data_IF_093611686724
#
_entry.id   IF_093611686724
#
_cell.length_a   1.000
_cell.length_b   1.000
_cell.length_c   1.000
_cell.angle_alpha   90.00
_cell.angle_beta   90.00
_cell.angle_gamma   90.00
#
_symmetry.space_group_name_H-M   'P 1'
#
loop_
_entity.id
_entity.type
_entity.pdbx_description
1 polymer ?
#
# COMPACT_ATOMS: atom_id res chain seq x y z
N UNK A 1 -32.77 -10.11 -50.97
CA UNK A 1 -33.67 -9.21 -49.72
C UNK A 1 -32.92 -9.83 -48.36
N UNK A 2 -31.84 -8.96 -48.42
CA UNK A 2 -31.33 -7.93 -48.11
C UNK A 2 -32.52 -7.18 -46.94
N UNK A 3 -31.90 -7.42 -45.51
CA UNK A 3 -31.53 -6.15 -44.66
C UNK A 3 -30.68 -6.40 -43.62
N UNK A 4 -29.69 -5.71 -43.92
CA UNK A 4 -28.36 -5.18 -42.84
C UNK A 4 -29.02 -5.24 -41.53
N UNK A 5 -28.16 -5.65 -40.45
CA UNK A 5 -27.75 -4.56 -39.26
C UNK A 5 -27.18 -5.26 -38.54
N UNK A 6 -25.64 -5.92 -38.27
CA UNK A 6 -24.42 -4.89 -37.65
C UNK A 6 -25.25 -4.24 -36.72
N UNK A 7 -24.61 -4.65 -35.65
CA UNK A 7 -24.86 -4.00 -33.90
C UNK A 7 -23.82 -4.24 -33.27
N UNK A 8 -22.80 -4.78 -33.39
CA UNK A 8 -21.30 -4.45 -32.59
C UNK A 8 -20.05 -4.60 -33.11
N UNK A 9 -20.14 -3.15 -33.23
CA UNK A 9 -19.25 -2.18 -33.66
C UNK A 9 -19.81 -0.40 -33.65
N UNK A 10 -19.14 0.39 -32.91
CA UNK A 10 -19.17 1.80 -32.64
C UNK A 10 -19.81 1.92 -31.52
N UNK A 11 -19.81 3.11 -30.78
CA UNK A 11 -18.53 3.98 -30.04
C UNK A 11 -18.43 4.23 -28.56
N UNK A 12 -17.57 4.22 -28.29
CA UNK A 12 -17.16 5.35 -27.31
C UNK A 12 -16.04 5.79 -27.49
N UNK A 13 -15.56 5.99 -28.28
CA UNK A 13 -13.86 7.42 -28.44
C UNK A 13 -14.66 8.47 -27.30
N UNK A 14 -14.69 8.76 -25.95
CA UNK A 14 -14.56 9.80 -24.86
C UNK A 14 -13.23 10.31 -25.34
N UNK A 15 -12.63 11.49 -26.11
CA UNK A 15 -11.85 12.81 -25.91
C UNK A 15 -11.16 13.51 -26.72
N UNK A 16 -11.26 14.06 -27.79
CA UNK A 16 -10.70 14.82 -28.56
C UNK A 16 -9.48 15.26 -27.81
N UNK A 17 -8.56 14.40 -28.42
CA UNK A 17 -7.00 14.87 -28.38
C UNK A 17 -6.76 16.45 -29.58
N UNK A 18 -6.64 17.23 -28.91
CA UNK A 18 -5.92 18.42 -29.71
C UNK A 18 -5.24 19.30 -28.82
N UNK A 19 -3.49 19.03 -29.04
CA UNK A 19 -2.74 20.17 -28.82
C UNK A 19 -2.43 20.76 -27.63
N UNK A 20 -1.11 20.46 -27.20
CA UNK A 20 -0.28 21.37 -26.62
C UNK A 20 0.10 23.13 -26.72
N UNK A 21 0.20 23.40 -25.97
CA UNK A 21 0.30 24.86 -25.78
C UNK A 21 0.85 24.84 -24.63
N UNK A 22 2.02 24.88 -24.09
CA UNK A 22 3.10 24.94 -22.78
C UNK A 22 2.42 24.12 -21.31
N UNK A 23 2.56 22.41 -22.07
CA UNK A 23 2.76 21.30 -20.93
C UNK A 23 1.26 21.35 -19.61
N UNK A 24 0.35 21.81 -20.12
CA UNK A 24 -0.97 21.54 -19.52
C UNK A 24 -1.63 20.55 -19.71
N UNK A 25 -1.87 19.56 -19.15
CA UNK A 25 -2.74 18.58 -19.09
C UNK A 25 -4.23 18.86 -18.63
N UNK A 26 -4.99 19.39 -19.75
CA UNK A 26 -6.47 19.58 -19.27
C UNK A 26 -7.06 18.22 -18.68
N UNK A 27 -7.17 17.92 -17.33
CA UNK A 27 -8.04 16.47 -16.75
C UNK A 27 -9.78 16.67 -16.34
N UNK A 28 -10.65 16.01 -17.02
CA UNK A 28 -11.89 16.27 -16.07
C UNK A 28 -11.81 15.63 -14.54
N UNK A 29 -12.44 16.75 -14.00
CA UNK A 29 -12.56 16.17 -12.56
C UNK A 29 -13.16 15.25 -12.13
N UNK A 30 -14.33 15.30 -12.90
CA UNK A 30 -15.24 14.04 -12.41
C UNK A 30 -14.23 12.60 -12.46
N UNK A 31 -13.66 12.61 -13.36
CA UNK A 31 -12.94 11.36 -14.06
C UNK A 31 -11.95 11.33 -13.34
N UNK A 32 -10.94 12.20 -12.91
CA UNK A 32 -10.14 11.87 -11.55
C UNK A 32 -10.51 11.84 -10.34
N UNK A 33 -11.35 12.34 -10.02
CA UNK A 33 -11.99 11.86 -8.70
C UNK A 33 -12.27 10.36 -8.61
N UNK A 34 -12.86 10.07 -9.45
CA UNK A 34 -13.01 8.43 -9.52
C UNK A 34 -12.26 7.76 -9.73
N UNK A 35 -11.31 7.54 -10.21
CA UNK A 35 -9.62 7.51 -10.31
C UNK A 35 -8.84 7.19 -9.44
N UNK A 36 -8.52 8.04 -8.72
CA UNK A 36 -7.57 9.07 -7.29
C UNK A 36 -8.25 8.34 -6.47
N UNK A 37 -9.86 8.20 -6.15
CA UNK A 37 -10.32 7.58 -4.87
C UNK A 37 -10.23 5.97 -5.34
N UNK A 38 -10.46 5.74 -6.29
CA UNK A 38 -10.30 3.88 -6.46
C UNK A 38 -8.81 3.54 -6.26
N UNK A 39 -7.62 4.53 -6.88
CA UNK A 39 -6.43 4.41 -6.60
C UNK A 39 -5.93 4.01 -4.85
N UNK A 40 -6.27 5.29 -4.29
CA UNK A 40 -5.89 5.30 -3.14
C UNK A 40 -6.59 4.27 -2.39
N UNK A 41 -7.74 3.93 -2.76
CA UNK A 41 -9.10 2.27 -1.62
C UNK A 41 -8.32 0.91 -2.31
N UNK A 42 -7.97 0.69 -3.55
CA UNK A 42 -7.25 0.30 -3.78
C UNK A 42 -5.68 -0.63 -2.91
N UNK A 43 -5.03 0.60 -2.76
CA UNK A 43 -3.71 0.68 -2.28
C UNK A 43 -3.91 0.41 -0.32
N UNK A 44 -4.98 1.15 -0.24
CA UNK A 44 -5.05 1.06 1.37
C UNK A 44 -5.64 -0.84 2.17
N UNK A 45 -6.69 -1.32 1.40
CA UNK A 45 -7.07 -2.49 1.14
C UNK A 45 -6.55 -3.43 1.32
N UNK A 46 -5.12 -3.91 -0.14
CA UNK A 46 -3.90 -4.56 -0.26
C UNK A 46 -3.06 -4.12 0.69
N UNK A 47 -2.30 -2.43 0.58
CA UNK A 47 -0.69 -2.36 1.02
C UNK A 47 -1.00 -2.31 2.36
N UNK A 48 -1.39 -1.70 3.38
CA UNK A 48 -2.05 -1.54 4.48
C UNK A 48 -2.88 -1.68 5.27
N UNK A 49 -4.21 -1.80 5.28
CA UNK A 49 -5.32 -2.56 6.10
C UNK A 49 -5.74 -4.44 6.43
N UNK A 50 -5.66 -5.06 5.46
CA UNK A 50 -5.97 -6.27 5.38
C UNK A 50 -4.68 -6.90 5.79
N UNK A 51 -4.68 -7.90 6.41
CA UNK A 51 -3.43 -8.91 6.45
C UNK A 51 -3.41 -10.07 5.04
N UNK A 52 -2.33 -10.92 5.05
CA UNK A 52 -2.36 -11.69 3.76
C UNK A 52 -2.91 -13.50 5.06
N UNK A 53 -3.87 -13.93 3.95
CA UNK A 53 -4.07 -15.16 4.84
C UNK A 53 -3.07 -16.06 4.89
N UNK A 54 -2.31 -16.39 4.39
CA UNK A 54 -0.95 -17.53 4.51
C UNK A 54 0.17 -17.06 5.95
N UNK A 55 0.17 -15.74 6.43
CA UNK A 55 1.17 -15.60 7.56
C UNK A 55 0.22 -15.00 8.70
N UNK A 56 -0.90 -14.49 8.23
CA UNK A 56 -2.12 -13.56 8.72
C UNK A 56 -1.42 -12.12 9.42
N UNK A 57 -0.25 -11.40 8.95
CA UNK A 57 0.28 -10.61 9.00
C UNK A 57 -0.09 -9.42 8.05
N UNK A 58 -0.39 -8.03 8.94
CA UNK A 58 0.08 -6.65 7.90
C UNK A 58 1.15 -6.39 7.27
N UNK A 59 1.68 -5.62 6.35
CA UNK A 59 2.86 -5.19 5.34
C UNK A 59 3.81 -4.87 6.93
N UNK A 60 2.97 -3.82 7.42
CA UNK A 60 4.36 -2.97 8.96
C UNK A 60 4.57 -4.41 9.71
N UNK A 61 3.67 -5.17 10.50
CA UNK A 61 4.38 -6.81 10.92
C UNK A 61 5.83 -6.86 10.16
N UNK A 62 5.52 -8.04 9.41
CA UNK A 62 6.06 -8.42 8.58
C UNK A 62 7.76 -7.72 8.33
N UNK A 63 7.80 -6.08 7.98
CA UNK A 63 8.80 -5.40 7.40
C UNK A 63 10.03 -5.50 9.07
N UNK A 64 8.75 -4.98 10.10
CA UNK A 64 9.32 -5.23 11.64
C UNK A 64 10.53 -6.49 11.52
N UNK A 65 9.52 -7.57 11.63
CA UNK A 65 10.07 -9.17 11.93
C UNK A 65 10.98 -9.34 11.01
N UNK A 66 10.94 -9.19 9.61
CA UNK A 66 12.19 -8.97 8.69
C UNK A 66 13.08 -8.67 8.91
N UNK A 67 13.11 -7.36 9.57
CA UNK A 67 14.28 -6.13 9.86
C UNK A 67 14.77 -6.71 11.41
N UNK A 68 14.39 -7.27 12.13
CA UNK A 68 14.80 -8.10 13.28
C UNK A 68 15.73 -9.50 13.25
N UNK A 69 15.21 -10.20 11.89
CA UNK A 69 15.70 -10.97 11.78
C UNK A 69 17.30 -11.11 10.92
N UNK A 70 17.21 -9.59 10.13
CA UNK A 70 18.32 -9.21 8.88
C UNK A 70 19.76 -8.45 10.65
N UNK A 71 18.69 -7.99 11.59
CA UNK A 71 19.71 -7.41 12.37
C UNK A 71 19.98 -8.60 13.28
N UNK A 72 20.02 -10.02 13.29
CA UNK A 72 20.47 -11.06 13.80
C UNK A 72 19.61 -11.20 15.30
N UNK A 73 18.47 -10.32 15.71
CA UNK A 73 17.76 -10.19 16.70
C UNK A 73 16.71 -11.87 17.21
N UNK A 74 17.46 -12.51 17.68
CA UNK A 74 16.59 -13.86 18.17
C UNK A 74 17.08 -13.95 19.56
N UNK A 75 16.49 -15.16 20.30
CA UNK A 75 16.21 -15.39 21.49
C UNK A 75 16.73 -15.47 22.60
N UNK A 76 18.01 -15.67 22.14
CA UNK A 76 19.33 -16.17 22.41
C UNK A 76 20.24 -14.30 22.76
N UNK A 77 20.14 -13.48 22.22
CA UNK A 77 20.67 -12.39 22.15
C UNK A 77 20.69 -11.28 23.00
N UNK A 78 20.87 -10.16 23.57
CA UNK A 78 21.04 -9.19 24.65
C UNK A 78 19.96 -8.61 23.56
N UNK A 79 19.53 -7.67 24.42
CA UNK A 79 18.05 -7.13 23.90
C UNK A 79 18.81 -5.38 23.33
N UNK A 80 18.09 -5.01 22.58
CA UNK A 80 18.55 -3.95 22.37
C UNK A 80 17.46 -2.81 21.59
N UNK A 81 17.76 -1.64 21.74
CA UNK A 81 16.49 -0.03 22.12
C UNK A 81 15.79 -0.08 20.71
N UNK A 82 14.72 -0.15 21.12
CA UNK A 82 13.21 -0.01 19.84
C UNK A 82 13.72 0.87 18.81
N UNK A 83 14.30 1.57 19.23
CA UNK A 83 14.78 2.96 17.93
C UNK A 83 15.42 2.46 17.33
N UNK A 84 16.41 1.67 17.45
CA UNK A 84 17.69 0.74 16.42
C UNK A 84 17.04 0.36 15.82
N UNK A 85 15.59 -0.50 15.92
CA UNK A 85 14.81 -1.43 14.97
C UNK A 85 13.72 -0.76 14.18
N UNK A 86 13.20 0.46 14.75
CA UNK A 86 12.28 1.19 14.63
C UNK A 86 13.47 2.00 13.10
N UNK A 87 14.32 2.45 13.53
CA UNK A 87 15.03 3.01 12.19
C UNK A 87 15.69 2.36 11.26
N UNK A 88 15.89 0.98 11.89
CA UNK A 88 16.32 -0.01 10.10
C UNK A 88 15.21 -0.47 9.88
N UNK A 89 13.89 -0.26 10.13
CA UNK A 89 12.72 -1.00 9.46
C UNK A 89 12.61 0.36 8.15
N UNK A 90 12.80 1.63 8.92
CA UNK A 90 12.11 2.99 7.75
C UNK A 90 13.48 2.68 7.31
N UNK A 91 14.88 2.63 7.29
CA UNK A 91 15.78 3.07 6.36
C UNK A 91 15.45 2.30 5.03
N UNK A 92 15.08 0.89 5.61
CA UNK A 92 15.07 -0.10 3.96
C UNK A 92 13.87 -1.04 4.02
N UNK A 93 12.95 -1.04 4.36
CA UNK A 93 11.63 -1.46 4.26
C UNK A 93 10.31 -0.16 4.57
N UNK A 94 10.41 0.22 4.96
CA UNK A 94 9.25 0.91 5.30
C UNK A 94 8.98 2.73 5.12
N UNK A 95 8.67 2.77 4.12
CA UNK A 95 9.04 4.60 3.86
C UNK A 95 7.61 5.86 4.07
N UNK A 96 7.66 5.40 5.61
CA UNK A 96 6.34 6.20 6.12
C UNK A 96 6.76 6.64 7.58
N UNK A 97 6.20 6.96 8.41
CA UNK A 97 6.51 7.65 9.99
C UNK A 97 6.46 6.67 10.75
N UNK A 98 8.08 7.03 11.62
CA UNK A 98 8.39 6.28 12.91
C UNK A 98 7.24 5.42 13.69
N UNK A 99 6.37 6.32 14.21
CA UNK A 99 5.12 6.18 15.29
C UNK A 99 4.21 4.58 14.75
N UNK A 100 4.13 4.85 13.50
CA UNK A 100 3.17 3.60 13.12
C UNK A 100 4.22 2.38 12.93
N UNK A 101 5.27 2.38 12.41
CA UNK A 101 6.01 1.25 13.36
C UNK A 101 6.47 1.03 14.49
N UNK A 102 6.83 1.77 15.75
CA UNK A 102 6.92 1.79 17.05
C UNK A 102 5.59 1.35 17.64
N UNK A 103 4.52 1.66 17.26
CA UNK A 103 3.31 1.23 17.72
C UNK A 103 2.71 0.11 17.73
N UNK A 104 3.38 -0.29 16.24
CA UNK A 104 3.40 -2.07 15.81
C UNK A 104 4.22 -2.56 16.56
N UNK A 105 5.14 -2.20 17.39
CA UNK A 105 5.98 -3.22 18.15
C UNK A 105 5.64 -3.05 18.94
N UNK A 106 5.38 -1.65 20.16
CA UNK A 106 4.94 -2.07 21.44
C UNK A 106 3.16 -3.03 21.42
N UNK A 107 2.75 -2.58 20.51
CA UNK A 107 1.42 -3.98 20.40
C UNK A 107 1.82 -5.11 20.33
N UNK A 108 2.32 -5.88 19.68
CA UNK A 108 2.84 -7.23 19.22
C UNK A 108 3.64 -7.43 20.67
N UNK A 109 4.23 -6.41 21.41
CA UNK A 109 4.83 -6.60 22.72
C UNK A 109 4.05 -7.02 24.49
N UNK A 110 2.71 -6.46 24.02
CA UNK A 110 1.40 -6.52 24.92
C UNK A 110 0.97 -7.65 25.27
N UNK A 111 1.45 -8.88 26.28
CA UNK A 111 0.92 -9.73 26.62
C UNK A 111 -0.72 -9.97 26.85
N UNK A 112 -1.79 -9.03 27.01
CA UNK A 112 -2.97 -8.50 26.91
C UNK A 112 -2.95 -8.22 25.62
N UNK A 113 -2.25 -7.73 24.61
CA UNK A 113 -3.31 -7.84 23.27
C UNK A 113 -3.20 -8.82 22.42
N UNK A 114 -1.84 -9.68 22.61
CA UNK A 114 -1.96 -10.90 21.46
C UNK A 114 -2.30 -12.00 22.45
N UNK A 115 -2.70 -13.11 21.77
CA UNK A 115 -3.02 -14.42 22.31
C UNK A 115 -1.23 -15.15 22.70
N UNK A 116 -0.55 -14.92 21.63
CA UNK A 116 1.09 -15.02 21.78
C UNK A 116 1.81 -14.39 21.48
#
# INVERSE_FOLDING_TARGET
>A
MAKNTKADAEEEKIGTQTQDISKVLVRNVENEMITSYINYSMSVIVGRALPDVRDGLKPVHRRILYSMKELGLSYNKTFKKAARIVGETLGKYHPHGDLSVYDAIIRMAQDFSLRY
#
